data_IF_407711291387
#
_entry.id   IF_407711291387
#
_cell.length_a   1.000
_cell.length_b   1.000
_cell.length_c   1.000
_cell.angle_alpha   90.00
_cell.angle_beta   90.00
_cell.angle_gamma   90.00
#
_symmetry.space_group_name_H-M   'P 1'
#
loop_
_entity.id
_entity.type
_entity.pdbx_description
1 polymer ?
#
# COMPACT_ATOMS: atom_id res chain seq x y z
N UNK A 1 12.12 -25.86 15.79
CA UNK A 1 11.04 -25.09 15.43
C UNK A 1 9.89 -24.87 16.21
N UNK A 2 9.82 -23.75 16.59
CA UNK A 2 8.60 -23.20 18.00
C UNK A 2 7.79 -23.10 16.81
N UNK A 3 6.61 -23.98 16.63
CA UNK A 3 5.07 -23.67 16.16
C UNK A 3 4.46 -22.84 17.34
N UNK A 4 3.81 -21.51 17.00
CA UNK A 4 3.35 -20.73 17.72
C UNK A 4 1.60 -20.70 17.76
N UNK A 5 0.71 -20.73 18.36
CA UNK A 5 -0.49 -21.19 18.62
C UNK A 5 -1.45 -20.28 17.77
N UNK A 6 -2.97 -21.09 17.27
CA UNK A 6 -3.29 -20.50 15.93
C UNK A 6 -4.02 -19.29 17.11
N UNK A 7 -3.40 -17.62 16.16
CA UNK A 7 -4.00 -16.91 15.99
C UNK A 7 -4.23 -16.24 14.72
N UNK A 8 -5.17 -15.65 14.76
CA UNK A 8 -5.73 -15.56 13.00
C UNK A 8 -4.81 -14.01 12.51
N UNK A 9 -4.41 -14.04 11.70
CA UNK A 9 -3.69 -13.17 11.01
C UNK A 9 -3.97 -12.78 9.60
N UNK A 10 -4.02 -11.05 10.02
CA UNK A 10 -4.87 -10.47 8.67
C UNK A 10 -3.59 -8.75 8.39
N UNK A 11 -2.79 -9.13 7.81
CA UNK A 11 -2.25 -8.08 7.07
C UNK A 11 -2.69 -7.11 6.29
N UNK A 12 -2.15 -6.13 6.72
CA UNK A 12 -2.94 -4.49 5.63
C UNK A 12 -1.39 -3.41 5.49
N UNK A 13 -2.05 -2.57 4.22
CA UNK A 13 -1.32 -1.89 3.70
C UNK A 13 -2.24 -0.88 2.72
N UNK A 14 -2.19 0.16 2.88
CA UNK A 14 -2.48 1.03 1.95
C UNK A 14 -1.52 1.50 0.63
N UNK A 15 -2.06 1.74 -1.12
CA UNK A 15 -1.29 1.63 -1.94
C UNK A 15 -0.16 2.45 -2.11
N UNK A 16 -0.62 3.73 -1.77
CA UNK A 16 0.00 5.19 -1.56
C UNK A 16 0.59 5.45 -0.41
N UNK A 17 1.14 4.13 0.64
CA UNK A 17 1.28 4.40 2.13
C UNK A 17 2.39 5.85 2.22
N UNK A 18 3.26 5.96 1.09
CA UNK A 18 4.14 7.37 1.40
C UNK A 18 3.34 8.51 0.86
N UNK A 19 1.96 9.14 0.48
CA UNK A 19 1.14 10.01 0.56
C UNK A 19 0.74 10.58 1.45
N UNK A 20 1.60 10.48 2.72
CA UNK A 20 1.24 11.42 3.78
C UNK A 20 2.54 12.29 3.98
N UNK A 21 3.68 12.02 3.93
CA UNK A 21 5.02 12.04 4.28
C UNK A 21 5.09 13.20 3.01
N UNK A 22 6.36 14.60 3.19
CA UNK A 22 6.65 15.51 2.89
C UNK A 22 7.92 14.70 1.96
N UNK A 23 8.26 13.73 1.76
CA UNK A 23 9.25 12.53 1.12
C UNK A 23 10.11 13.50 -0.26
N UNK A 24 8.94 14.53 -0.70
CA UNK A 24 9.84 15.22 -1.87
C UNK A 24 9.24 16.65 -1.37
N UNK A 25 10.57 17.43 -1.48
CA UNK A 25 10.86 18.37 -0.99
C UNK A 25 9.86 19.59 -1.69
N UNK A 26 8.89 20.79 -0.78
CA UNK A 26 7.68 21.10 -2.24
C UNK A 26 8.27 22.35 -2.78
N UNK A 27 9.32 22.57 -3.12
CA UNK A 27 9.97 23.00 -4.59
C UNK A 27 10.77 22.24 -5.62
N UNK A 28 10.20 20.92 -5.43
CA UNK A 28 10.26 19.80 -6.79
C UNK A 28 8.83 19.83 -7.01
N UNK A 29 8.10 20.29 -7.88
CA UNK A 29 7.38 19.64 -8.96
C UNK A 29 8.32 18.29 -9.79
N UNK A 30 7.50 17.34 -9.62
CA UNK A 30 7.58 16.22 -9.99
C UNK A 30 7.46 16.16 -11.59
N UNK A 31 6.67 17.50 -11.73
CA UNK A 31 6.22 17.15 -13.29
C UNK A 31 6.77 18.96 -13.74
N UNK A 32 7.61 18.22 -15.10
CA UNK A 32 7.16 17.40 -16.19
C UNK A 32 7.73 15.84 -15.59
N UNK A 33 8.12 14.94 -16.09
CA UNK A 33 8.22 13.55 -16.09
C UNK A 33 10.19 13.48 -16.20
N UNK A 34 10.50 14.57 -16.84
CA UNK A 34 12.16 14.75 -16.70
C UNK A 34 12.19 15.12 -15.42
N UNK A 35 11.91 16.24 -14.43
CA UNK A 35 12.08 16.09 -13.12
C UNK A 35 11.95 14.82 -12.02
N UNK A 36 10.76 13.66 -12.82
CA UNK A 36 10.50 12.49 -11.43
C UNK A 36 11.71 12.00 -12.32
N UNK A 37 12.15 11.70 -13.37
CA UNK A 37 13.54 10.88 -13.66
C UNK A 37 14.62 11.53 -12.78
N UNK A 38 15.06 12.69 -13.16
CA UNK A 38 15.61 13.29 -12.46
C UNK A 38 16.05 12.94 -10.87
N UNK A 39 14.71 13.15 -10.86
CA UNK A 39 14.92 12.88 -8.99
C UNK A 39 14.67 11.39 -8.57
N UNK A 40 14.33 10.09 -9.30
CA UNK A 40 14.61 8.78 -9.13
C UNK A 40 16.30 8.77 -9.24
N UNK A 41 17.21 9.07 -10.27
CA UNK A 41 18.22 9.05 -10.95
C UNK A 41 19.11 9.70 -9.59
N UNK A 42 18.76 10.67 -9.36
CA UNK A 42 19.81 11.67 -8.13
C UNK A 42 19.34 10.87 -6.72
N UNK A 43 18.24 10.12 -6.23
CA UNK A 43 18.28 9.35 -4.87
C UNK A 43 18.78 7.70 -5.00
N UNK A 44 18.38 7.15 -6.37
CA UNK A 44 18.65 5.84 -6.22
C UNK A 44 19.84 5.69 -6.80
N UNK A 45 20.40 6.48 -7.82
CA UNK A 45 22.10 6.08 -7.87
C UNK A 45 23.12 6.49 -7.23
N UNK A 46 22.57 6.72 -6.13
CA UNK A 46 24.00 6.53 -4.97
C UNK A 46 24.01 5.43 -4.53
N UNK A 47 22.99 4.62 -4.77
CA UNK A 47 23.14 3.29 -4.47
C UNK A 47 24.13 2.41 -5.91
N UNK A 48 23.15 2.88 -6.75
CA UNK A 48 23.78 1.87 -8.33
C UNK A 48 22.62 3.02 -8.99
N UNK A 49 23.58 2.84 -10.89
CA UNK A 49 22.99 3.19 -11.29
C UNK A 49 22.08 2.70 -12.47
N UNK A 50 21.97 1.14 -12.19
CA UNK A 50 21.36 0.02 -12.55
C UNK A 50 19.82 0.26 -11.91
N UNK A 51 20.05 0.40 -10.25
CA UNK A 51 19.00 0.26 -9.71
C UNK A 51 18.44 1.57 -9.84
N UNK A 52 18.51 2.54 -10.08
CA UNK A 52 17.64 3.89 -10.81
C UNK A 52 16.89 3.63 -12.08
N UNK A 53 17.34 2.86 -12.67
CA UNK A 53 17.22 2.74 -14.12
C UNK A 53 16.21 1.41 -14.25
N UNK A 54 16.64 0.31 -13.36
CA UNK A 54 15.28 -0.58 -13.01
C UNK A 54 14.09 -0.16 -12.44
N UNK A 55 13.95 0.81 -11.76
CA UNK A 55 13.11 1.69 -10.61
C UNK A 55 12.05 2.39 -11.80
N UNK A 56 13.05 3.45 -12.56
CA UNK A 56 12.19 3.30 -13.63
C UNK A 56 11.31 3.26 -14.66
N UNK A 57 12.04 1.68 -15.24
CA UNK A 57 11.19 0.71 -15.75
C UNK A 57 9.78 0.15 -15.37
N UNK A 58 10.09 0.35 -13.80
CA UNK A 58 9.15 -0.51 -12.88
C UNK A 58 8.19 0.32 -12.48
N UNK A 59 8.13 1.27 -12.52
CA UNK A 59 7.48 2.81 -12.26
C UNK A 59 7.23 3.56 -13.72
N UNK A 60 6.49 3.78 -14.60
CA UNK A 60 6.86 4.64 -15.54
C UNK A 60 5.90 5.74 -15.22
N UNK A 61 6.51 6.86 -15.54
CA UNK A 61 6.28 8.38 -15.37
C UNK A 61 4.42 8.33 -16.20
N UNK A 62 4.76 7.66 -17.55
CA UNK A 62 3.63 7.53 -18.25
C UNK A 62 2.46 7.13 -18.37
N UNK A 63 2.19 6.48 -17.26
CA UNK A 63 0.94 5.47 -17.49
C UNK A 63 -0.36 6.63 -16.35
N UNK A 64 0.14 6.91 -15.24
CA UNK A 64 -0.72 8.19 -14.62
C UNK A 64 -0.71 8.98 -14.22
N UNK A 65 0.57 9.37 -13.67
CA UNK A 65 1.31 10.68 -13.60
C UNK A 65 2.48 10.29 -12.87
N UNK A 66 3.75 11.13 -12.91
CA UNK A 66 4.96 11.06 -11.88
C UNK A 66 4.99 11.05 -10.14
N UNK A 67 3.94 12.06 -9.92
CA UNK A 67 3.51 12.15 -8.50
C UNK A 67 2.38 10.86 -7.39
N UNK A 68 1.94 9.97 -8.67
CA UNK A 68 1.46 9.01 -8.11
C UNK A 68 2.82 7.55 -8.44
N UNK A 69 3.32 8.17 -9.49
CA UNK A 69 4.73 6.72 -9.31
C UNK A 69 5.18 6.92 -8.48
N UNK A 70 5.91 8.00 -7.86
CA UNK A 70 6.68 8.24 -7.03
C UNK A 70 6.48 7.58 -6.00
N UNK A 71 5.28 8.23 -5.46
CA UNK A 71 4.66 7.37 -3.93
C UNK A 71 4.26 6.35 -3.75
N UNK A 72 3.75 5.74 -4.95
CA UNK A 72 3.66 3.98 -5.51
C UNK A 72 5.00 3.57 -4.89
N UNK A 73 6.48 4.03 -5.47
CA UNK A 73 7.60 3.64 -5.73
C UNK A 73 8.01 3.67 -4.16
N UNK A 74 8.25 4.56 -3.56
CA UNK A 74 8.32 4.91 -1.96
C UNK A 74 7.53 3.75 -1.41
N UNK A 75 6.20 3.75 -1.43
CA UNK A 75 5.30 3.06 -0.58
C UNK A 75 5.66 1.42 -0.79
N UNK A 76 6.13 1.20 -2.06
CA UNK A 76 6.21 -0.63 -2.06
C UNK A 76 7.79 -0.96 -1.50
N UNK A 77 8.76 -0.16 -1.81
CA UNK A 77 10.31 -0.09 -0.97
C UNK A 77 9.99 0.13 0.70
N UNK A 78 9.00 1.06 0.93
CA UNK A 78 9.26 1.10 2.76
C UNK A 78 8.20 0.16 3.10
N UNK A 79 6.58 -0.28 2.56
CA UNK A 79 5.71 -0.62 3.23
C UNK A 79 5.17 -1.95 2.67
N UNK A 80 4.88 -1.79 1.40
CA UNK A 80 3.90 -2.76 0.57
C UNK A 80 4.89 -4.23 0.55
N UNK A 81 6.49 -3.91 -0.09
CA UNK A 81 6.85 -5.52 -0.12
C UNK A 81 7.43 -5.76 1.30
N UNK A 82 7.83 -4.99 2.17
CA UNK A 82 8.29 -5.63 3.43
C UNK A 82 7.32 -6.28 4.45
N UNK A 83 5.77 -5.57 4.32
CA UNK A 83 4.32 -6.51 4.48
C UNK A 83 4.48 -7.40 3.86
N UNK A 84 4.74 -7.41 2.58
CA UNK A 84 4.36 -9.02 1.68
C UNK A 84 5.50 -10.04 2.26
N UNK A 85 6.83 -9.80 2.72
CA UNK A 85 7.82 -10.89 3.04
C UNK A 85 7.44 -11.06 4.32
N UNK A 86 6.97 -9.93 5.18
CA UNK A 86 6.23 -10.38 6.44
C UNK A 86 5.57 -11.16 6.17
N UNK A 87 4.41 -11.15 5.94
CA UNK A 87 3.05 -11.83 5.66
C UNK A 87 3.60 -13.20 5.08
N UNK A 88 4.72 -13.43 3.93
CA UNK A 88 5.22 -14.79 3.73
C UNK A 88 5.37 -15.56 4.96
N UNK A 89 6.77 -14.43 5.72
CA UNK A 89 7.12 -15.26 6.96
C UNK A 89 6.01 -15.85 7.72
N UNK A 90 4.69 -14.86 8.09
CA UNK A 90 4.30 -15.50 8.74
C UNK A 90 3.21 -16.63 8.70
N UNK A 91 2.75 -16.63 7.03
CA UNK A 91 2.23 -17.41 6.50
C UNK A 91 3.03 -18.92 6.35
N UNK A 92 4.11 -18.99 6.80
CA UNK A 92 5.24 -20.44 6.83
C UNK A 92 5.58 -20.68 8.37
N UNK A 93 5.42 -19.85 8.94
CA UNK A 93 5.20 -20.07 10.77
C UNK A 93 4.34 -20.40 11.45
N UNK A 94 3.02 -20.07 11.25
CA UNK A 94 1.73 -20.21 11.52
C UNK A 94 0.62 -21.22 10.98
N UNK A 95 0.60 -21.75 11.88
CA UNK A 95 -0.93 -23.01 11.45
C UNK A 95 -1.91 -22.18 10.52
N UNK A 96 -2.27 -21.25 11.32
CA UNK A 96 -3.38 -20.59 10.85
C UNK A 96 -3.39 -20.05 9.26
N UNK A 97 -4.66 -19.60 9.07
CA UNK A 97 -4.58 -18.67 7.70
C UNK A 97 -3.97 -17.47 7.95
N UNK A 98 -3.62 -16.95 6.78
CA UNK A 98 -2.95 -15.08 7.30
C UNK A 98 -3.33 -14.64 5.63
N UNK A 99 -4.16 -13.64 5.93
CA UNK A 99 -5.02 -13.10 5.09
C UNK A 99 -3.92 -11.69 4.90
N UNK A 100 -3.97 -11.02 3.06
CA UNK A 100 -3.11 -9.94 2.73
C UNK A 100 -4.43 -9.08 2.03
N UNK A 101 -3.95 -7.99 2.77
CA UNK A 101 -4.79 -6.76 1.68
C UNK A 101 -3.76 -5.62 1.58
N UNK A 102 -3.89 -4.84 0.43
CA UNK A 102 -3.75 -3.52 -0.11
C UNK A 102 -5.11 -2.48 -0.26
N UNK A 103 -5.55 -1.53 0.67
CA UNK A 103 -6.65 -0.87 0.18
C UNK A 103 -6.54 0.06 -1.04
N UNK A 104 -6.90 0.19 -1.88
CA UNK A 104 -6.83 0.87 -2.89
C UNK A 104 -7.93 2.13 -2.98
N UNK A 105 -8.36 2.24 -1.87
CA UNK A 105 -9.73 3.38 -2.29
C UNK A 105 -8.79 4.84 -2.04
N UNK A 106 -9.07 6.08 -2.52
CA UNK A 106 -8.72 7.19 -2.32
C UNK A 106 -10.17 8.30 -2.12
N UNK A 107 -9.39 9.03 -1.10
CA UNK A 107 -10.55 10.16 -0.80
C UNK A 107 -11.19 11.27 -2.04
N UNK A 108 -12.50 11.37 -2.22
CA UNK A 108 -12.59 12.75 -3.20
C UNK A 108 -12.54 13.78 -3.56
N UNK A 109 -11.80 14.17 -2.69
CA UNK A 109 -10.71 15.71 -1.90
C UNK A 109 -9.66 15.13 -1.43
N UNK A 110 -8.57 16.04 -1.90
CA UNK A 110 -7.37 16.04 -0.98
C UNK A 110 -7.42 16.35 0.73
N UNK A 111 -7.21 15.30 1.57
CA UNK A 111 -7.45 15.24 2.98
C UNK A 111 -6.05 15.08 3.44
N UNK A 112 -6.05 15.90 5.13
CA UNK A 112 -4.92 15.59 5.62
C UNK A 112 -5.27 15.47 7.09
N UNK A 113 -4.91 14.06 7.41
CA UNK A 113 -5.63 13.19 8.43
C UNK A 113 -4.57 14.36 9.84
N UNK A 114 -5.12 14.17 11.09
CA UNK A 114 -4.30 14.40 12.13
C UNK A 114 -3.84 16.42 12.07
N UNK A 115 -4.22 16.96 10.97
CA UNK A 115 -3.68 18.17 11.01
C UNK A 115 -2.31 18.65 10.35
N UNK A 116 -1.85 17.39 9.47
CA UNK A 116 -0.77 17.89 8.71
C UNK A 116 -0.93 19.50 7.69
N UNK A 117 0.37 19.63 7.44
CA UNK A 117 -0.09 20.78 6.38
C UNK A 117 -0.07 19.75 4.67
N UNK A 118 0.79 18.79 4.46
CA UNK A 118 0.41 17.90 3.34
C UNK A 118 -1.37 17.33 3.25
N UNK A 119 -1.23 17.31 2.01
CA UNK A 119 -3.09 17.30 1.56
C UNK A 119 -2.49 15.89 0.92
N UNK A 120 -3.41 14.69 1.43
CA UNK A 120 -2.94 13.66 0.52
C UNK A 120 -4.23 13.28 -0.16
N UNK A 121 -3.55 12.59 -1.69
CA UNK A 121 -5.08 12.89 -2.07
C UNK A 121 -5.52 11.13 -3.21
N UNK A 122 -4.25 10.02 -2.83
CA UNK A 122 -4.49 8.79 -2.76
C UNK A 122 -4.81 7.99 -1.81
N UNK A 123 -4.36 6.48 -2.07
CA UNK A 123 -4.58 5.53 -1.02
C UNK A 123 -3.61 6.08 -0.08
N UNK A 124 -3.82 7.05 0.25
CA UNK A 124 -2.90 7.20 1.41
C UNK A 124 -2.50 6.71 2.96
N UNK A 125 -1.69 6.18 3.84
CA UNK A 125 -1.24 5.61 4.94
C UNK A 125 -2.56 5.87 5.96
N UNK A 126 -3.03 5.18 6.98
CA UNK A 126 -4.15 4.75 7.47
C UNK A 126 -5.54 5.46 7.34
N UNK A 127 -5.44 5.57 5.54
CA UNK A 127 -6.60 6.06 5.33
C UNK A 127 -7.70 4.57 5.67
N UNK A 128 -7.26 3.35 5.57
CA UNK A 128 -7.97 2.20 5.92
C UNK A 128 -8.59 2.20 7.64
N UNK A 129 -7.47 2.99 8.26
CA UNK A 129 -7.99 3.35 10.14
C UNK A 129 -9.40 4.22 9.80
N UNK A 130 -9.93 5.07 9.13
CA UNK A 130 -10.97 5.31 8.74
C UNK A 130 -11.63 4.84 8.46
N UNK A 131 -11.95 4.21 7.20
CA UNK A 131 -12.51 3.11 7.01
C UNK A 131 -12.68 2.19 7.59
N UNK A 132 -12.35 1.41 8.77
CA UNK A 132 -12.45 0.47 9.51
C UNK A 132 -13.63 0.89 10.31
N UNK A 133 -12.82 2.33 11.12
CA UNK A 133 -13.77 2.90 12.37
C UNK A 133 -15.01 3.61 11.66
N UNK A 134 -15.82 3.74 10.15
CA UNK A 134 -16.63 4.26 9.88
C UNK A 134 -16.42 5.95 9.99
N UNK A 135 -15.29 6.33 10.10
CA UNK A 135 -15.19 7.74 10.23
C UNK A 135 -14.77 8.59 9.15
N UNK A 136 -15.02 8.16 7.77
CA UNK A 136 -14.52 9.13 6.31
C UNK A 136 -15.10 10.88 6.72
N UNK A 137 -16.12 11.09 7.28
CA UNK A 137 -16.55 12.38 7.39
C UNK A 137 -15.28 13.30 8.33
N UNK A 138 -14.40 12.66 9.13
CA UNK A 138 -13.10 13.48 9.57
C UNK A 138 -12.43 13.50 8.51
N UNK A 139 -12.52 12.59 6.76
CA UNK A 139 -11.46 12.94 6.50
C UNK A 139 -12.17 14.00 4.95
N UNK A 140 -13.14 13.61 4.42
CA UNK A 140 -13.63 14.37 3.47
C UNK A 140 -15.25 14.44 4.11
N UNK A 141 -15.91 15.80 4.21
CA UNK A 141 -17.07 16.14 4.34
C UNK A 141 -18.32 16.91 3.82
N UNK A 142 -19.16 16.29 3.02
CA UNK A 142 -19.83 14.83 3.47
C UNK A 142 -18.77 13.74 2.58
N UNK A 143 -18.53 12.60 3.01
CA UNK A 143 -18.12 11.35 1.72
C UNK A 143 -19.14 11.41 0.90
N UNK A 144 -18.68 11.13 -0.01
CA UNK A 144 -18.64 10.72 -1.59
C UNK A 144 -19.63 9.37 -1.36
N UNK A 145 -20.45 8.73 -2.24
CA UNK A 145 -20.98 7.17 -2.30
C UNK A 145 -19.99 6.36 -2.73
N UNK A 146 -18.57 6.54 -3.25
CA UNK A 146 -17.65 5.68 -3.51
C UNK A 146 -16.79 5.37 -2.04
N UNK A 147 -16.78 6.52 -1.46
CA UNK A 147 -16.36 6.51 0.34
C UNK A 147 -17.01 5.64 1.02
N UNK A 148 -18.34 5.77 1.16
CA UNK A 148 -19.20 5.15 1.52
C UNK A 148 -18.73 3.81 1.06
N UNK A 149 -19.40 3.65 0.10
CA UNK A 149 -19.03 2.26 -0.72
C UNK A 149 -17.32 1.20 -0.33
N UNK A 150 -16.63 1.67 -0.11
CA UNK A 150 -15.20 1.08 0.22
C UNK A 150 -14.87 1.22 1.79
N UNK A 151 -15.93 1.69 2.52
CA UNK A 151 -15.82 1.74 3.79
C UNK A 151 -16.50 0.80 4.14
N UNK A 152 -17.46 0.81 3.87
CA UNK A 152 -18.83 -1.23 4.14
C UNK A 152 -17.67 -1.90 3.55
N UNK A 153 -17.02 -1.96 2.34
CA UNK A 153 -16.68 -2.97 1.65
C UNK A 153 -15.28 -3.59 2.36
N UNK A 154 -14.27 -2.87 3.20
CA UNK A 154 -13.38 -2.89 3.92
C UNK A 154 -14.06 -3.28 5.32
N UNK A 155 -15.14 -2.56 6.15
CA UNK A 155 -15.17 -3.37 7.46
C UNK A 155 -16.23 -4.50 7.04
N UNK A 156 -16.72 -4.97 5.80
CA UNK A 156 -17.57 -6.43 5.42
C UNK A 156 -15.99 -7.06 5.94
N UNK A 157 -15.12 -7.28 4.94
CA UNK A 157 -14.22 -7.72 4.66
C UNK A 157 -13.96 -8.47 6.26
N UNK A 158 -13.06 -7.38 6.84
CA UNK A 158 -12.37 -7.30 8.44
C UNK A 158 -13.81 -8.30 9.55
N UNK A 159 -15.16 -7.58 9.29
CA UNK A 159 -16.14 -8.24 10.15
C UNK A 159 -16.40 -9.82 10.15
N UNK A 160 -16.18 -10.19 8.54
CA UNK A 160 -16.60 -11.42 8.12
C UNK A 160 -15.01 -12.29 8.52
N UNK A 161 -14.15 -11.66 8.90
CA UNK A 161 -12.52 -12.12 8.89
C UNK A 161 -12.72 -12.43 10.78
N UNK A 162 -13.21 -11.68 11.45
CA UNK A 162 -13.58 -11.63 13.37
C UNK A 162 -14.44 -12.09 13.30
N UNK A 163 -15.64 -12.82 12.65
CA UNK A 163 -16.66 -13.61 12.92
C UNK A 163 -16.08 -15.06 12.71
N UNK A 164 -15.70 -15.53 11.26
CA UNK A 164 -15.53 -16.66 10.75
C UNK A 164 -14.38 -17.42 10.53
N UNK A 165 -12.85 -16.29 10.76
CA UNK A 165 -11.67 -16.66 10.49
C UNK A 165 -11.30 -16.74 9.02
N UNK A 166 -12.33 -15.75 8.05
CA UNK A 166 -12.32 -15.90 7.33
C UNK A 166 -12.89 -14.53 6.43
N UNK A 167 -12.19 -13.77 4.97
CA UNK A 167 -12.69 -12.70 4.66
C UNK A 167 -13.76 -13.24 3.71
N UNK A 168 -14.82 -11.63 3.78
CA UNK A 168 -16.13 -12.01 3.04
C UNK A 168 -15.80 -12.77 1.66
N UNK A 169 -14.99 -12.11 0.85
CA UNK A 169 -14.82 -12.32 -0.75
C UNK A 169 -14.06 -13.79 -0.32
N UNK A 170 -14.59 -14.92 -0.93
CA UNK A 170 -15.18 -16.17 -1.10
C UNK A 170 -14.03 -16.68 -1.73
N UNK A 171 -13.00 -15.50 -2.81
CA UNK A 171 -11.92 -15.88 -3.74
C UNK A 171 -10.67 -15.72 -2.86
N UNK A 172 -10.67 -14.61 -1.76
CA UNK A 172 -9.76 -14.22 -1.09
C UNK A 172 -9.15 -15.30 -0.40
N UNK A 173 -8.17 -16.23 -1.25
CA UNK A 173 -7.84 -17.43 -0.73
C UNK A 173 -6.65 -17.18 0.74
N UNK A 174 -6.06 -17.86 1.36
CA UNK A 174 -4.29 -17.48 2.96
C UNK A 174 -3.70 -17.07 2.06
N UNK A 175 -2.98 -16.63 2.07
CA UNK A 175 -1.48 -15.85 1.40
C UNK A 175 -0.43 -16.93 1.61
N UNK A 176 0.06 -17.39 0.43
CA UNK A 176 0.68 -16.39 -0.36
C UNK A 176 -0.09 -16.62 -1.72
N UNK A 177 -1.54 -17.81 -1.62
CA UNK A 177 -2.16 -17.69 -2.93
C UNK A 177 -2.98 -16.36 -3.49
N UNK A 178 -3.23 -15.10 -2.44
CA UNK A 178 -3.33 -14.23 -2.96
C UNK A 178 -3.92 -13.03 -2.12
N UNK A 179 -3.71 -11.99 -2.50
CA UNK A 179 -3.75 -10.32 -2.03
C UNK A 179 -5.07 -9.71 -2.42
N UNK A 180 -6.04 -9.76 -1.93
CA UNK A 180 -7.18 -8.39 -1.52
C UNK A 180 -6.86 -7.45 -2.00
N UNK A 181 -6.98 -6.81 -3.04
CA UNK A 181 -7.50 -5.11 -3.62
C UNK A 181 -8.36 -4.39 -3.00
N UNK A 182 -8.85 -3.87 -2.10
CA UNK A 182 -9.91 -3.36 -1.29
C UNK A 182 -10.39 -1.81 -1.88
N UNK A 183 -11.09 -2.02 -3.01
CA UNK A 183 -11.70 -0.34 -2.63
C UNK A 183 -13.33 -0.76 -2.54
N UNK A 184 -14.21 0.23 -3.38
CA UNK A 184 -15.31 -0.09 -3.40
C UNK A 184 -16.16 -1.66 -3.75
N UNK A 185 -15.58 -2.32 -4.20
CA UNK A 185 -15.24 -3.71 -4.27
C UNK A 185 -13.90 -4.75 -3.82
N UNK A 186 -14.09 -5.61 -3.20
CA UNK A 186 -12.79 -6.02 -3.56
C UNK A 186 -12.35 -6.88 -4.20
N UNK A 187 -11.15 -6.80 -4.87
CA UNK A 187 -10.73 -7.45 -6.00
C UNK A 187 -9.40 -8.44 -5.58
N UNK A 188 -9.50 -9.61 -5.98
CA UNK A 188 -8.47 -10.73 -5.81
C UNK A 188 -7.65 -11.00 -6.70
N UNK A 189 -6.32 -10.99 -6.27
CA UNK A 189 -5.23 -11.14 -7.34
C UNK A 189 -4.59 -11.85 -6.55
N UNK A 190 -3.41 -13.12 -7.51
CA UNK A 190 -2.37 -13.68 -6.83
C UNK A 190 -1.14 -12.99 -6.18
N UNK A 191 -0.96 -11.93 -6.50
CA UNK A 191 0.34 -10.63 -6.08
C UNK A 191 -0.69 -9.48 -6.27
N UNK A 192 -0.01 -8.24 -5.35
CA UNK A 192 0.35 -7.01 -5.98
C UNK A 192 1.97 -6.70 -5.85
N UNK A 193 1.73 -5.82 -7.33
CA UNK A 193 3.49 -5.44 -7.29
C UNK A 193 5.05 -6.51 -7.18
N UNK A 194 4.45 -7.84 -7.58
CA UNK A 194 5.27 -8.71 -7.33
C UNK A 194 7.27 -8.58 -7.80
N UNK A 195 6.83 -8.17 -9.29
CA UNK A 195 7.98 -7.79 -10.00
C UNK A 195 8.65 -6.90 -9.05
N UNK A 196 8.50 -5.46 -8.63
CA UNK A 196 8.71 -4.53 -7.92
C UNK A 196 9.00 -4.91 -6.40
N UNK A 197 7.99 -5.94 -6.14
CA UNK A 197 9.01 -6.58 -4.54
C UNK A 197 10.06 -7.25 -4.68
N UNK A 198 9.93 -8.24 -5.61
CA UNK A 198 11.13 -9.05 -6.00
C UNK A 198 12.51 -7.80 -6.18
N UNK A 199 12.28 -7.21 -6.84
CA UNK A 199 13.19 -6.54 -7.08
C UNK A 199 13.80 -5.25 -6.07
N UNK A 200 12.98 -4.85 -4.93
CA UNK A 200 13.75 -4.15 -3.89
C UNK A 200 13.93 -4.88 -3.35
N UNK A 201 13.25 -6.40 -2.83
CA UNK A 201 14.20 -7.00 -1.37
C UNK A 201 15.13 -7.68 -2.35
N UNK A 202 15.59 -8.03 -3.84
CA UNK A 202 16.92 -8.80 -3.75
C UNK A 202 17.82 -7.53 -3.95
N UNK A 203 17.64 -6.48 -3.76
CA UNK A 203 18.55 -5.19 -3.97
C UNK A 203 18.79 -4.75 -2.48
N UNK A 204 18.75 -5.44 -1.43
CA UNK A 204 18.58 -5.17 -0.16
C UNK A 204 17.92 -4.32 0.72
N UNK A 205 16.61 -3.54 -0.04
CA UNK A 205 16.10 -2.92 0.08
C UNK A 205 14.91 -3.10 1.58
N UNK A 206 14.74 -3.82 2.16
CA UNK A 206 14.14 -4.45 3.13
C UNK A 206 15.30 -3.70 4.22
N UNK A 207 16.13 -3.13 4.62
CA UNK A 207 16.80 -2.47 5.53
C UNK A 207 16.27 -0.77 6.08
N UNK A 208 15.58 -0.61 4.49
CA UNK A 208 14.81 0.68 4.56
C UNK A 208 13.56 0.68 4.94
N UNK A 209 12.68 -0.48 5.33
CA UNK A 209 11.50 -0.69 5.24
C UNK A 209 11.18 -0.16 6.83
N UNK A 210 9.69 0.77 6.68
CA UNK A 210 9.33 2.02 8.09
C UNK A 210 10.18 2.18 8.35
N UNK A 211 11.18 2.85 7.65
CA UNK A 211 11.93 4.17 8.31
C UNK A 211 11.71 5.33 7.76
N UNK A 212 10.67 6.06 8.02
CA UNK A 212 9.93 7.48 7.95
C UNK A 212 10.88 8.80 8.54
#
# INVERSE_FOLDING_TARGET
>A
MLILHTVLIFTGSTAQEANEEQHIPENRALTPSDNYEKYVRQTLGTFDDVISETALNLYPSTVISPDYQINTMISDLRTICPTDYMTLIASSAFTSNVYRYVATFATSQPSSPFGSSFKSHYAFHGVDSFAFFGTFDKLVNPPSKTEIRSQNTFREEIMSFVENGRPKSSDWKPYPASTALVSEVTNVTSGYHTAECNFWLRNGFFSYAWIN
#
